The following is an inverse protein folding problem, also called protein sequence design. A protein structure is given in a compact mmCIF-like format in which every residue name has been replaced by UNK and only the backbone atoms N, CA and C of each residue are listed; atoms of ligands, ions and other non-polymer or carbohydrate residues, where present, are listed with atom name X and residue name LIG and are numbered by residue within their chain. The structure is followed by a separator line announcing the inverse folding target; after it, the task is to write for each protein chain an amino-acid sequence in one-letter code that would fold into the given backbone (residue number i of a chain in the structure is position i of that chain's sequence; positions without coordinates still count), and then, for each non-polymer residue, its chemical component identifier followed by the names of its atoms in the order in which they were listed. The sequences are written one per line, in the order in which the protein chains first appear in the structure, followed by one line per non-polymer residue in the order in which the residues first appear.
data_IF_985954829140
#
_entry.id   IF_985954829140
#
_cell.length_a   1.000
_cell.length_b   1.000
_cell.length_c   1.000
_cell.angle_alpha   90.00
_cell.angle_beta   90.00
_cell.angle_gamma   90.00
#
_symmetry.space_group_name_H-M   'P 1'
#
loop_
_entity.id
_entity.type
_entity.pdbx_description
1 polymer ?
#
# COMPACT_ATOMS: atom_id res chain seq x y z
N UNK A 1 7.20 3.77 -23.15
CA UNK A 1 5.88 3.62 -22.77
C UNK A 1 5.45 2.40 -22.59
N UNK A 2 6.14 1.48 -22.70
CA UNK A 2 5.43 -0.13 -22.78
C UNK A 2 5.73 -0.52 -21.68
N UNK A 3 6.72 -0.63 -20.95
CA UNK A 3 6.59 -1.56 -19.66
C UNK A 3 6.15 -1.86 -19.03
N UNK A 4 5.22 -1.04 -18.29
CA UNK A 4 4.08 -1.22 -17.52
C UNK A 4 2.66 -1.90 -17.24
N UNK A 5 2.81 -2.65 -18.76
CA UNK A 5 1.62 -3.31 -18.83
C UNK A 5 1.88 -5.08 -18.34
N UNK A 6 3.20 -5.46 -18.28
CA UNK A 6 3.75 -7.17 -18.32
C UNK A 6 3.48 -7.13 -16.57
N UNK A 7 3.67 -6.65 -15.77
CA UNK A 7 3.55 -6.84 -14.60
C UNK A 7 2.33 -6.74 -13.80
N UNK A 8 1.24 -6.57 -14.17
CA UNK A 8 -0.46 -7.32 -13.45
C UNK A 8 -0.71 -8.66 -14.26
N UNK A 9 -0.24 -8.91 -15.23
CA UNK A 9 -0.89 -10.33 -15.54
C UNK A 9 -0.90 -11.81 -14.69
N UNK A 10 0.61 -11.44 -13.78
CA UNK A 10 0.67 -13.31 -13.29
C UNK A 10 0.09 -13.32 -12.12
N UNK A 11 -0.86 -12.60 -11.51
CA UNK A 11 -1.29 -12.89 -10.71
C UNK A 11 -2.63 -13.09 -10.19
N UNK A 12 -3.50 -13.62 -11.36
CA UNK A 12 -4.96 -14.04 -11.26
C UNK A 12 -5.31 -15.49 -11.55
N UNK A 13 -4.22 -15.93 -11.33
CA UNK A 13 -5.15 -17.25 -11.00
C UNK A 13 -4.61 -18.45 -10.18
N UNK A 14 -4.96 -18.45 -8.57
CA UNK A 14 -4.47 -19.58 -8.17
C UNK A 14 -5.84 -19.20 -6.51
N UNK A 15 -7.27 -18.82 -6.61
CA UNK A 15 -8.21 -18.61 -6.04
C UNK A 15 -9.44 -19.69 -5.95
N UNK A 16 -8.94 -21.22 -6.45
CA UNK A 16 -10.42 -21.75 -6.50
C UNK A 16 -9.63 -23.25 -6.58
N UNK A 17 -9.22 -23.48 -4.94
CA UNK A 17 -9.24 -25.07 -4.22
C UNK A 17 -9.87 -24.94 -3.33
N UNK A 18 -10.81 -26.08 -2.67
CA UNK A 18 -11.22 -26.10 -0.91
C UNK A 18 -9.68 -26.98 -0.64
N UNK A 19 -8.81 -26.49 0.69
CA UNK A 19 -8.10 -27.58 1.23
C UNK A 19 -6.35 -26.54 1.02
N UNK A 20 -6.65 -24.99 1.17
CA UNK A 20 -5.37 -24.55 1.86
C UNK A 20 -4.54 -25.31 3.01
N UNK A 21 -3.49 -26.36 2.61
CA UNK A 21 -2.51 -26.28 3.33
C UNK A 21 -1.85 -25.17 3.99
N UNK A 22 -1.42 -25.10 5.52
CA UNK A 22 -0.37 -24.06 5.74
C UNK A 22 0.98 -23.49 5.40
N UNK A 23 1.17 -24.53 4.33
CA UNK A 23 2.85 -24.50 3.02
C UNK A 23 2.33 -23.67 2.10
N UNK A 24 0.84 -23.43 1.62
CA UNK A 24 0.32 -22.17 0.80
C UNK A 24 0.05 -21.34 1.01
N UNK A 25 -0.61 -20.86 2.36
CA UNK A 25 -0.35 -19.26 2.93
C UNK A 25 1.30 -19.22 3.42
N UNK A 26 2.24 -19.50 3.64
CA UNK A 26 3.38 -19.19 4.04
C UNK A 26 4.06 -18.74 2.47
N UNK A 27 3.59 -19.84 1.21
CA UNK A 27 4.01 -19.30 -0.07
C UNK A 27 3.93 -17.80 -0.50
N UNK A 28 2.49 -17.56 -0.03
CA UNK A 28 1.58 -16.93 -0.50
C UNK A 28 2.01 -15.33 -0.17
N UNK A 29 2.09 -15.22 1.54
CA UNK A 29 2.79 -14.26 2.39
C UNK A 29 4.30 -14.24 1.75
N UNK A 30 5.37 -14.72 1.14
CA UNK A 30 6.66 -14.62 0.84
C UNK A 30 6.53 -14.01 -0.40
N UNK A 31 5.20 -14.48 -1.66
CA UNK A 31 4.98 -13.89 -2.22
C UNK A 31 4.86 -12.14 -2.50
N UNK A 32 3.95 -12.27 -1.46
CA UNK A 32 3.47 -10.91 -0.87
C UNK A 32 4.90 -9.77 -0.82
N UNK A 33 5.69 -10.19 0.36
CA UNK A 33 6.54 -9.60 0.87
C UNK A 33 7.61 -9.20 -0.40
N UNK A 34 7.86 -10.14 -1.66
CA UNK A 34 8.04 -9.86 -2.81
C UNK A 34 8.18 -8.61 -3.34
N UNK A 35 6.88 -8.74 -3.83
CA UNK A 35 6.29 -8.15 -4.29
C UNK A 35 6.39 -6.64 -3.97
N UNK A 36 6.29 -6.99 -2.90
CA UNK A 36 5.85 -4.94 -1.32
C UNK A 36 7.43 -4.44 -1.71
N UNK A 37 8.76 -5.48 -1.78
CA UNK A 37 9.91 -5.21 -1.72
C UNK A 37 10.00 -4.69 -3.02
N UNK A 38 9.71 -4.72 -4.24
CA UNK A 38 9.69 -4.73 -5.64
C UNK A 38 8.87 -3.11 -6.01
N UNK A 39 7.91 -3.11 -5.27
CA UNK A 39 6.67 -1.96 -5.06
C UNK A 39 7.83 -0.50 -4.84
N UNK A 40 8.62 -1.14 -3.51
CA UNK A 40 8.96 -0.26 -2.94
C UNK A 40 10.42 0.50 -3.84
N UNK A 41 11.01 -0.54 -4.18
CA UNK A 41 11.71 -0.19 -4.74
C UNK A 41 11.33 0.97 -6.06
N UNK A 42 10.86 0.36 -6.98
CA UNK A 42 10.02 1.03 -7.78
C UNK A 42 9.52 2.22 -7.65
N UNK A 43 8.91 2.37 -6.08
CA UNK A 43 8.46 4.02 -6.33
C UNK A 43 9.29 4.83 -6.19
N UNK A 44 10.39 4.49 -5.26
CA UNK A 44 11.15 5.53 -5.17
C UNK A 44 11.82 6.13 -6.47
N UNK A 45 12.28 5.22 -7.13
CA UNK A 45 12.77 5.39 -9.03
C UNK A 45 11.85 6.04 -9.37
N UNK A 46 10.45 6.05 -9.26
CA UNK A 46 9.39 6.66 -9.95
C UNK A 46 9.34 8.15 -9.26
N UNK A 47 9.50 8.30 -8.29
CA UNK A 47 9.30 10.02 -7.17
C UNK A 47 10.63 10.48 -8.10
N UNK A 48 11.62 9.70 -7.68
CA UNK A 48 13.80 10.21 -8.57
C UNK A 48 13.09 10.95 -9.97
N UNK A 49 12.71 9.76 -10.86
CA UNK A 49 12.22 10.31 -12.36
C UNK A 49 11.28 11.19 -12.63
N UNK A 50 10.33 11.19 -11.71
CA UNK A 50 9.62 12.90 -11.60
C UNK A 50 9.16 14.25 -10.95
N UNK A 51 10.68 13.73 -9.74
CA UNK A 51 10.38 15.08 -9.27
C UNK A 51 12.24 15.97 -9.11
N UNK A 52 12.24 16.68 -9.84
CA UNK A 52 14.12 16.70 -10.27
C UNK A 52 14.18 17.98 -9.27
N UNK A 53 15.26 17.47 -8.67
CA UNK A 53 15.46 18.10 -6.95
C UNK A 53 16.95 18.27 -7.55
N UNK A 54 17.72 19.79 -7.39
CA UNK A 54 18.99 20.08 -7.06
C UNK A 54 19.46 19.37 -5.84
N UNK A 55 20.68 19.36 -6.32
CA UNK A 55 22.01 18.66 -5.37
C UNK A 55 21.37 18.57 -3.60
N UNK A 56 21.38 20.15 -3.35
CA UNK A 56 20.73 20.63 -2.28
C UNK A 56 19.64 20.24 -1.63
N UNK A 57 18.11 20.13 -2.57
CA UNK A 57 17.13 19.49 -2.31
C UNK A 57 17.55 18.26 -2.21
N UNK A 58 18.02 17.32 -2.69
CA UNK A 58 18.35 16.14 -2.89
C UNK A 58 18.81 15.46 -1.45
N UNK A 59 19.91 16.32 -0.89
CA UNK A 59 20.22 15.75 0.31
C UNK A 59 19.58 15.97 1.55
N UNK A 60 18.39 17.03 1.55
CA UNK A 60 17.34 17.55 2.67
C UNK A 60 16.36 16.47 2.56
N UNK A 61 15.67 16.31 0.69
CA UNK A 61 14.48 15.23 0.71
C UNK A 61 14.94 13.94 0.77
N UNK A 62 15.55 13.11 0.90
CA UNK A 62 15.49 11.47 0.74
C UNK A 62 15.37 11.62 2.60
N UNK A 63 16.24 11.87 2.98
CA UNK A 63 16.22 11.53 4.58
C UNK A 63 14.78 11.68 5.11
N UNK A 64 13.89 12.64 4.73
CA UNK A 64 12.41 12.96 4.95
C UNK A 64 11.75 11.74 4.77
N UNK A 65 12.05 11.54 3.05
CA UNK A 65 11.12 10.42 2.33
C UNK A 65 11.49 9.48 3.16
N UNK A 66 12.32 8.41 3.59
CA UNK A 66 12.59 7.14 4.11
C UNK A 66 12.23 7.29 5.10
N UNK A 67 12.12 8.21 6.13
CA UNK A 67 11.48 8.45 7.22
C UNK A 67 9.39 7.92 7.18
N UNK A 68 9.55 8.84 6.06
CA UNK A 68 8.25 9.09 5.69
C UNK A 68 7.27 7.54 5.35
N UNK A 69 8.24 6.64 4.32
CA UNK A 69 8.07 5.28 3.80
C UNK A 69 7.95 4.81 4.50
N UNK A 70 9.21 4.59 5.93
CA UNK A 70 9.07 3.60 7.09
C UNK A 70 7.98 3.55 7.95
N UNK A 71 7.50 4.69 8.27
CA UNK A 71 6.36 5.05 8.89
C UNK A 71 5.02 4.82 7.76
N UNK A 72 4.82 4.57 6.77
CA UNK A 72 3.65 4.14 5.89
C UNK A 72 4.00 2.54 5.27
N UNK A 73 5.01 1.87 5.64
CA UNK A 73 5.26 0.66 5.49
C UNK A 73 4.54 -0.09 7.06
N UNK A 74 4.85 0.76 7.45
CA UNK A 74 4.10 0.24 9.34
C UNK A 74 2.26 -0.19 9.00
N UNK A 75 1.51 1.07 8.39
CA UNK A 75 0.40 0.88 7.99
C UNK A 75 0.05 0.06 6.57
N UNK A 76 1.39 -0.25 6.08
CA UNK A 76 1.18 -1.41 4.92
C UNK A 76 0.79 -2.33 5.81
N UNK A 77 1.65 -2.74 6.54
CA UNK A 77 1.59 -4.12 7.37
C UNK A 77 0.46 -4.71 8.07
N UNK A 78 -0.74 -3.52 8.65
CA UNK A 78 -1.26 -3.63 9.23
C UNK A 78 -2.35 -3.67 8.46
N UNK A 79 -2.82 -3.10 7.55
CA UNK A 79 -3.59 -3.45 6.28
C UNK A 79 -3.16 -5.33 5.49
N UNK A 80 -2.34 -5.53 5.27
CA UNK A 80 -1.80 -6.69 4.94
C UNK A 80 -2.72 -7.83 5.76
N UNK A 81 -1.98 -7.42 7.26
CA UNK A 81 -2.39 -8.26 8.31
C UNK A 81 -3.82 -8.09 8.05
N UNK A 82 -5.09 -7.12 8.03
CA UNK A 82 -6.39 -7.24 7.76
C UNK A 82 -7.09 -7.71 7.08
N UNK A 83 -6.54 -7.66 5.49
CA UNK A 83 -6.61 -8.28 4.59
C UNK A 83 -6.85 -9.84 4.85
N UNK A 84 -5.23 -10.41 4.88
CA UNK A 84 -5.14 -11.84 5.34
C UNK A 84 -6.28 -12.51 6.11
N UNK A 85 -6.34 -11.61 7.60
CA UNK A 85 -7.59 -12.02 8.19
C UNK A 85 -8.85 -11.92 7.61
N UNK A 86 -9.60 -11.28 6.90
CA UNK A 86 -10.46 -10.59 6.33
C UNK A 86 -10.50 -12.21 5.25
N UNK A 87 -9.86 -12.22 4.66
CA UNK A 87 -9.36 -13.70 3.51
C UNK A 87 -9.78 -15.39 4.24
N UNK A 88 -9.35 -15.17 5.31
CA UNK A 88 -8.98 -16.41 6.37
C UNK A 88 -10.55 -16.51 7.29
N UNK A 89 -11.63 -15.57 7.45
CA UNK A 89 -13.04 -15.54 7.78
C UNK A 89 -14.09 -15.15 6.94
N UNK A 90 -13.39 -15.55 5.63
CA UNK A 90 -14.76 -14.57 4.63
C UNK A 90 -15.47 -15.35 4.63
N UNK A 91 -15.92 -17.04 4.51
CA UNK A 91 -17.08 -17.78 4.62
C UNK A 91 -17.78 -17.73 6.22
N UNK A 92 -16.73 -16.93 6.97
CA UNK A 92 -17.58 -17.01 8.35
C UNK A 92 -17.81 -15.64 9.15
N UNK A 93 -18.19 -15.14 8.10
CA UNK A 93 -18.59 -13.58 8.53
C UNK A 93 -19.51 -13.38 8.84
N UNK A 94 -19.45 -12.47 10.37
CA UNK A 94 -20.99 -12.28 10.97
C UNK A 94 -20.50 -10.55 11.10
N UNK A 95 -21.69 -10.04 11.67
CA UNK A 95 -21.32 -8.75 12.25
C UNK A 95 -20.44 -7.99 13.22
N UNK A 96 -20.24 -9.23 14.35
CA UNK A 96 -19.01 -9.01 14.91
C UNK A 96 -17.75 -8.75 14.78
N UNK A 97 -17.22 -10.41 13.42
CA UNK A 97 -16.66 -9.46 12.94
C UNK A 97 -16.24 -8.59 11.42
N UNK A 98 -17.44 -8.53 10.76
CA UNK A 98 -17.47 -7.35 10.20
C UNK A 98 -17.38 -5.69 10.40
N UNK A 99 -17.88 -5.55 11.50
CA UNK A 99 -17.55 -4.63 12.98
C UNK A 99 -15.92 -4.61 13.16
N UNK A 100 -15.42 -5.65 13.75
CA UNK A 100 -13.84 -5.33 13.94
C UNK A 100 -13.13 -5.61 12.84
N UNK A 101 -13.48 -5.94 11.47
CA UNK A 101 -12.79 -5.48 10.38
C UNK A 101 -12.91 -3.87 9.86
N UNK A 102 -13.93 -3.47 9.91
CA UNK A 102 -14.54 -2.06 9.55
C UNK A 102 -14.05 -0.99 10.46
N UNK A 103 -13.76 -1.56 11.90
CA UNK A 103 -13.36 -0.54 12.87
C UNK A 103 -11.54 -0.15 12.95
N UNK A 104 -10.99 -1.68 12.52
CA UNK A 104 -9.65 -1.36 11.81
C UNK A 104 -9.11 -0.61 10.43
N UNK A 105 -9.92 -1.04 9.29
CA UNK A 105 -9.85 -0.80 8.37
C UNK A 105 -10.03 0.99 8.56
N UNK A 106 -11.03 1.87 9.21
CA UNK A 106 -11.53 2.76 9.31
C UNK A 106 -10.16 3.19 10.47
N UNK A 107 -9.63 2.72 11.32
CA UNK A 107 -8.63 3.10 12.16
C UNK A 107 -7.11 3.52 11.33
N UNK A 108 -6.39 2.64 10.60
CA UNK A 108 -6.09 2.82 9.40
C UNK A 108 -6.00 3.85 8.56
N UNK A 109 -6.83 4.36 8.09
CA UNK A 109 -6.58 5.20 7.63
C UNK A 109 -7.27 6.66 8.13
N UNK A 110 -7.20 6.91 9.15
CA UNK A 110 -7.51 7.87 10.06
C UNK A 110 -5.58 7.93 10.37
N UNK A 111 -5.02 6.94 10.63
CA UNK A 111 -3.62 7.32 11.04
C UNK A 111 -3.10 7.27 9.41
N UNK A 112 -2.96 6.86 8.27
CA UNK A 112 -2.42 7.14 6.79
C UNK A 112 -2.76 8.84 7.04
N UNK A 113 -3.76 9.36 7.45
CA UNK A 113 -4.08 10.91 7.06
C UNK A 113 -3.33 11.62 8.28
N UNK A 114 -3.38 11.54 8.92
CA UNK A 114 -2.33 12.08 10.33
C UNK A 114 -1.36 11.78 10.04
N UNK A 115 -0.32 10.71 9.61
CA UNK A 115 1.17 10.26 9.18
C UNK A 115 1.27 11.57 8.15
N UNK A 116 0.53 11.33 7.01
CA UNK A 116 0.54 12.48 6.02
C UNK A 116 0.17 13.72 6.43
N UNK A 117 -0.05 14.39 7.49
CA UNK A 117 -0.70 16.04 7.83
C UNK A 117 0.78 16.08 9.14
N UNK A 118 1.28 14.99 9.44
CA UNK A 118 2.56 15.09 10.39
C UNK A 118 3.97 15.34 9.43
N UNK A 119 3.92 14.54 8.10
CA UNK A 119 4.56 15.07 7.26
C UNK A 119 4.82 15.97 6.24
N UNK A 120 3.51 16.02 5.87
CA UNK A 120 3.31 17.56 5.13
C UNK A 120 4.48 19.08 5.35
N UNK A 121 4.06 19.38 6.67
CA UNK A 121 5.21 20.77 6.85
C UNK A 121 6.40 20.31 6.58
N UNK A 122 7.33 19.14 7.05
CA UNK A 122 8.47 18.53 6.64
C UNK A 122 8.89 18.48 5.21
N UNK A 123 8.37 18.12 4.50
CA UNK A 123 8.41 18.29 3.19
C UNK A 123 8.87 19.46 2.94
N UNK A 124 7.55 20.68 2.97
CA UNK A 124 7.46 21.92 2.57
C UNK A 124 8.71 22.86 3.55
N UNK A 125 9.31 22.11 4.42
CA UNK A 125 10.56 22.87 5.05
C UNK A 125 12.06 22.85 4.26
N UNK A 126 11.73 21.35 3.14
CA UNK A 126 13.09 20.80 2.20
C UNK A 126 12.45 21.42 0.69
N UNK A 127 11.59 21.51 0.27
CA UNK A 127 11.00 21.77 -0.94
C UNK A 127 10.25 22.88 -1.30
N UNK A 128 10.67 23.63 -2.33
CA UNK A 128 9.61 24.92 -2.91
C UNK A 128 8.22 23.84 -2.69
N UNK A 129 7.48 24.62 -2.59
CA UNK A 129 5.57 24.61 -2.66
C UNK A 129 4.82 23.74 -3.85
N UNK A 130 6.16 24.13 -4.77
CA UNK A 130 5.01 23.00 -6.13
C UNK A 130 5.87 21.88 -5.75
N UNK A 131 7.16 21.76 -5.61
CA UNK A 131 7.97 20.58 -5.55
C UNK A 131 7.33 19.72 -4.56
N UNK A 132 6.65 19.98 -3.33
CA UNK A 132 6.43 19.46 -2.38
C UNK A 132 4.86 18.92 -2.80
N UNK A 133 3.88 19.83 -3.30
CA UNK A 133 2.65 19.58 -4.11
C UNK A 133 3.30 18.18 -4.82
N UNK A 134 3.97 18.40 -5.90
CA UNK A 134 3.88 17.15 -6.76
C UNK A 134 4.60 15.79 -6.13
N UNK A 135 5.35 16.17 -5.54
CA UNK A 135 5.70 14.90 -4.84
C UNK A 135 4.82 13.91 -3.95
N UNK A 136 4.15 14.56 -3.50
CA UNK A 136 2.37 13.69 -2.88
C UNK A 136 1.29 13.78 -3.96
N UNK A 137 1.50 14.18 -5.24
CA UNK A 137 0.42 14.00 -6.22
C UNK A 137 1.36 12.53 -6.90
N UNK A 138 2.39 12.28 -6.43
CA UNK A 138 3.40 11.32 -7.10
C UNK A 138 2.60 9.97 -6.17
N UNK A 139 3.19 10.22 -5.03
CA UNK A 139 2.24 9.20 -3.72
C UNK A 139 1.15 9.28 -4.48
N UNK A 140 0.11 10.08 -4.56
CA UNK A 140 -1.53 9.35 -4.72
C UNK A 140 -1.38 8.74 -5.34
N UNK A 141 -1.19 9.20 -7.01
CA UNK A 141 -1.18 8.02 -8.04
C UNK A 141 -0.53 6.82 -7.73
N UNK A 142 0.32 6.91 -7.29
CA UNK A 142 0.96 4.84 -6.67
C UNK A 142 0.69 4.73 -6.29
N UNK A 143 -0.54 5.11 -4.58
CA UNK A 143 -1.44 4.58 -3.86
C UNK A 143 -2.70 4.30 -4.85
N UNK A 144 -2.97 5.38 -5.22
CA UNK A 144 -4.33 4.94 -6.20
C UNK A 144 -4.69 3.65 -7.03
N UNK A 145 -3.20 3.38 -7.65
CA UNK A 145 -2.77 2.19 -8.49
C UNK A 145 -2.43 0.54 -7.49
N UNK A 146 -1.63 0.80 -6.48
CA UNK A 146 -2.07 -0.26 -5.88
C UNK A 146 -3.85 -0.49 -5.07
N UNK A 147 -4.32 1.07 -4.58
CA UNK A 147 -5.62 0.70 -3.96
C UNK A 147 -6.65 0.26 -5.37
N UNK A 148 -6.44 0.19 -6.17
CA UNK A 148 -6.91 -0.21 -7.38
C UNK A 148 -7.37 -1.95 -7.64
N UNK A 149 -5.82 -2.08 -7.65
CA UNK A 149 -5.57 -3.90 -7.63
C UNK A 149 -6.06 -4.14 -6.62
N UNK A 150 -6.02 -3.31 -5.32
CA UNK A 150 -7.14 -4.63 -4.29
C UNK A 150 -8.41 -4.33 -3.96
N UNK A 151 -8.86 -3.36 -4.60
CA UNK A 151 -10.12 -3.48 -5.21
C UNK A 151 -10.54 -4.23 -6.30
N UNK A 152 -9.68 -4.47 -6.83
CA UNK A 152 -10.28 -5.95 -7.87
C UNK A 152 -10.29 -6.74 -7.30
N UNK A 153 -9.36 -7.69 -6.32
CA UNK A 153 -9.13 -8.90 -6.11
C UNK A 153 -9.92 -8.99 -4.60
N UNK A 154 -10.40 -7.98 -3.76
CA UNK A 154 -10.74 -8.33 -2.49
C UNK A 154 -12.38 -8.54 -2.51
N UNK A 155 -13.29 -9.09 -2.29
CA UNK A 155 -14.69 -9.54 -2.33
C UNK A 155 -15.00 -8.54 -1.50
N UNK A 156 -16.37 -8.30 -1.60
CA UNK A 156 -17.34 -7.42 -0.59
C UNK A 156 -17.74 -8.78 0.59
N UNK A 157 -17.92 -7.94 1.79
CA UNK A 157 -18.15 -8.52 2.80
C UNK A 157 -19.77 -9.37 2.11
N UNK A 158 -19.30 -10.62 2.38
CA UNK A 158 -20.92 -11.72 2.12
C UNK A 158 -22.07 -11.22 3.25
N UNK A 159 -23.74 -11.20 2.55
CA UNK A 159 -24.70 -11.34 3.05
C UNK A 159 -25.03 -12.05 3.45
N UNK A 160 -25.29 -12.37 4.77
CA UNK A 160 -26.06 -13.59 4.73
C UNK A 160 -27.35 -13.51 4.41
N UNK A 161 -28.13 -14.50 3.70
CA UNK A 161 -29.81 -14.45 3.25
C UNK A 161 -30.53 -15.03 4.44
#
# INVERSE_FOLDING_TARGET
MTRFASLISAAALALLLPGTTAAQTADAWTEIQQLRADLKADRQAVVAANLPLSEGESKQFWPVYKEYRGETEKLGDRSAKLIAAYAANYESMDDTKSTAFFNEWQSIERDRSALRDKFVPRFRKVLPSQKAARYFQIENKLDAIVNLGLAAEIPLVPLKK
#
